data_IF_451240672416
#
_entry.id   IF_451240672416
#
_cell.length_a   1.000
_cell.length_b   1.000
_cell.length_c   1.000
_cell.angle_alpha   90.00
_cell.angle_beta   90.00
_cell.angle_gamma   90.00
#
_symmetry.space_group_name_H-M   'P 1'
#
loop_
_entity.id
_entity.type
_entity.pdbx_description
1 polymer ?
#
# COMPACT_ATOMS: atom_id res chain seq x y z
N UNK A 1 -5.69 8.91 8.02
CA UNK A 1 -6.73 9.29 7.02
C UNK A 1 -6.12 10.55 6.31
N UNK A 2 -6.18 11.72 6.69
CA UNK A 2 -6.10 12.73 5.95
C UNK A 2 -4.62 12.52 4.76
N UNK A 3 -3.43 11.87 5.56
CA UNK A 3 -2.40 11.73 4.95
C UNK A 3 -1.92 10.76 3.71
N UNK A 4 -3.37 9.81 3.82
CA UNK A 4 -3.55 8.75 2.78
C UNK A 4 -4.33 9.65 1.45
N UNK A 5 -5.29 10.42 1.91
CA UNK A 5 -5.89 11.15 0.87
C UNK A 5 -5.24 12.10 0.01
N UNK A 6 -4.11 12.81 0.92
CA UNK A 6 -3.26 13.32 0.01
C UNK A 6 -2.34 12.56 -0.31
N UNK A 7 -1.91 11.52 0.01
CA UNK A 7 -1.16 10.52 -1.04
C UNK A 7 -1.95 10.40 -2.21
N UNK A 8 -3.22 10.10 -1.92
CA UNK A 8 -4.16 9.42 -3.57
C UNK A 8 -3.48 10.92 -4.74
N UNK A 9 -4.35 11.88 -3.74
CA UNK A 9 -4.30 13.42 -4.53
C UNK A 9 -2.91 13.52 -5.21
N UNK A 10 -1.57 13.50 -4.47
CA UNK A 10 -0.49 14.18 -4.50
C UNK A 10 -0.29 12.83 -6.23
N UNK A 11 -0.34 11.59 -6.33
CA UNK A 11 -0.63 10.14 -6.98
C UNK A 11 -0.89 10.64 -7.98
N UNK A 12 -2.34 11.23 -8.15
CA UNK A 12 -3.17 11.58 -9.15
C UNK A 12 -2.92 13.09 -10.21
N UNK A 13 -2.21 13.80 -9.61
CA UNK A 13 -1.71 15.24 -9.46
C UNK A 13 -0.26 15.15 -10.62
N UNK A 14 0.65 14.14 -10.25
CA UNK A 14 1.91 14.07 -10.66
C UNK A 14 2.21 12.98 -11.67
N UNK A 15 0.91 12.02 -11.78
CA UNK A 15 0.39 11.26 -12.85
C UNK A 15 -0.50 12.13 -14.21
N UNK A 16 -0.63 13.39 -13.69
CA UNK A 16 -1.43 14.11 -15.09
C UNK A 16 0.11 15.03 -15.34
N UNK A 17 0.69 15.34 -14.53
CA UNK A 17 1.70 16.61 -14.85
C UNK A 17 2.47 15.62 -16.08
N UNK A 18 3.01 14.52 -15.31
CA UNK A 18 3.99 13.78 -16.01
C UNK A 18 4.02 12.54 -16.81
N UNK A 19 2.46 12.59 -16.84
CA UNK A 19 1.90 11.63 -18.19
C UNK A 19 2.03 9.75 -17.57
N UNK A 20 2.47 9.69 -16.30
CA UNK A 20 3.02 8.12 -16.04
C UNK A 20 2.09 8.32 -14.43
N UNK A 21 1.90 6.71 -14.89
CA UNK A 21 1.66 6.03 -13.39
C UNK A 21 2.16 5.90 -12.41
N UNK A 22 1.93 6.72 -11.20
CA UNK A 22 3.02 6.26 -9.59
C UNK A 22 2.25 5.03 -8.77
N UNK A 23 2.75 4.44 -8.30
CA UNK A 23 2.31 3.43 -7.33
C UNK A 23 1.79 4.42 -6.04
N UNK A 24 1.90 5.10 -5.84
CA UNK A 24 1.57 6.13 -4.42
C UNK A 24 -0.28 5.77 -4.25
N UNK A 25 -1.10 5.75 -5.40
CA UNK A 25 -2.56 5.63 -5.18
C UNK A 25 -2.80 4.61 -4.00
N UNK A 26 -2.07 2.98 -4.96
CA UNK A 26 -2.32 2.39 -3.46
C UNK A 26 -1.83 2.24 -1.75
N UNK A 27 -0.81 2.94 -2.30
CA UNK A 27 -0.36 2.70 -0.72
C UNK A 27 -1.00 4.10 -0.29
N UNK A 28 -1.66 5.09 -0.60
CA UNK A 28 -2.67 6.01 -0.34
C UNK A 28 -3.93 4.78 0.32
N UNK A 29 -4.53 4.09 -0.47
CA UNK A 29 -5.85 3.03 -0.04
C UNK A 29 -4.87 2.40 1.07
N UNK A 30 -3.79 1.92 1.05
CA UNK A 30 -3.56 1.15 2.51
C UNK A 30 -3.03 2.04 3.60
N UNK A 31 -3.16 3.44 3.61
CA UNK A 31 -2.90 4.38 4.43
C UNK A 31 -4.29 4.71 5.20
N UNK A 32 -5.03 4.46 4.28
CA UNK A 32 -6.82 4.84 4.94
C UNK A 32 -6.73 4.10 5.50
N UNK A 33 -6.95 2.58 4.78
CA UNK A 33 -7.92 1.45 5.75
C UNK A 33 -7.01 1.64 7.10
N UNK A 34 -5.50 1.33 7.30
CA UNK A 34 -4.95 1.43 7.82
C UNK A 34 -5.71 2.74 9.31
N UNK A 35 -5.65 3.54 8.99
CA UNK A 35 -6.05 4.63 9.53
C UNK A 35 -7.30 4.49 10.30
N UNK A 36 -8.38 3.89 9.12
CA UNK A 36 -9.90 3.96 9.72
C UNK A 36 -9.65 2.28 10.34
N UNK A 37 -8.90 1.45 10.73
CA UNK A 37 -8.53 0.70 11.69
C UNK A 37 -8.47 0.88 12.86
N UNK A 38 -7.08 1.77 13.20
CA UNK A 38 -6.60 2.36 14.41
C UNK A 38 -7.78 3.25 14.92
N UNK A 39 -8.79 3.92 14.07
CA UNK A 39 -9.58 4.62 14.90
C UNK A 39 -10.85 3.73 15.56
N UNK A 40 -11.33 2.32 15.09
CA UNK A 40 -11.79 2.19 15.59
C UNK A 40 -11.19 1.03 16.67
N UNK A 41 -10.32 1.10 17.08
CA UNK A 41 -9.54 0.37 17.92
C UNK A 41 -9.22 1.56 19.21
N UNK A 42 -9.32 2.33 18.81
CA UNK A 42 -9.36 3.71 19.47
C UNK A 42 -10.57 3.96 20.65
N UNK A 43 -10.40 4.58 21.71
CA UNK A 43 -10.89 4.50 22.76
C UNK A 43 -11.63 5.85 22.47
N UNK A 44 -11.11 6.82 21.60
CA UNK A 44 -11.66 7.85 20.64
C UNK A 44 -12.98 7.94 19.66
N UNK A 45 -13.17 6.46 19.28
CA UNK A 45 -14.36 6.28 18.44
C UNK A 45 -15.53 6.63 19.10
N UNK A 46 -15.94 6.56 20.40
CA UNK A 46 -17.26 6.79 21.32
C UNK A 46 -17.42 8.59 20.86
N UNK A 47 -16.32 9.32 20.70
CA UNK A 47 -16.28 11.00 20.53
C UNK A 47 -16.89 11.10 19.15
N UNK A 48 -15.95 10.48 17.92
CA UNK A 48 -16.40 10.75 16.77
C UNK A 48 -17.43 10.17 15.96
N UNK A 49 -18.32 9.43 16.32
CA UNK A 49 -19.28 8.92 15.43
C UNK A 49 -20.49 8.56 16.87
N UNK A 50 -21.46 9.04 17.05
CA UNK A 50 -22.42 8.59 18.10
C UNK A 50 -23.00 7.14 17.75
N UNK A 51 -22.92 6.09 16.54
CA UNK A 51 -22.78 4.89 16.73
C UNK A 51 -21.66 3.95 16.62
N UNK A 52 -21.39 3.77 18.01
CA UNK A 52 -19.77 2.98 18.01
C UNK A 52 -20.23 1.98 17.14
N UNK A 53 -21.20 0.93 17.10
CA UNK A 53 -21.45 -0.36 16.82
C UNK A 53 -21.22 -0.38 14.83
N UNK A 54 -21.42 0.69 14.30
CA UNK A 54 -21.63 0.85 12.88
C UNK A 54 -19.84 1.26 12.53
N UNK A 55 -19.21 1.77 13.06
CA UNK A 55 -17.30 2.27 13.04
C UNK A 55 -16.77 0.90 13.50
N UNK A 56 -17.59 0.18 14.21
CA UNK A 56 -16.36 -1.20 14.76
C UNK A 56 -16.33 -1.99 13.50
N UNK A 57 -18.03 -2.68 13.07
CA UNK A 57 -18.11 -3.10 11.56
C UNK A 57 -17.09 -2.68 10.73
N UNK A 58 -16.67 -1.10 10.39
CA UNK A 58 -16.78 -0.66 9.36
C UNK A 58 -14.80 -0.70 9.50
N UNK A 59 -14.11 -0.86 10.52
CA UNK A 59 -13.21 -1.36 10.82
C UNK A 59 -12.89 -2.55 10.76
N UNK A 60 -13.71 -3.64 10.89
CA UNK A 60 -13.71 -4.92 10.33
C UNK A 60 -13.89 -5.34 9.42
N UNK A 61 -14.36 -4.53 7.91
CA UNK A 61 -14.32 -4.75 6.94
C UNK A 61 -13.28 -3.75 6.18
N UNK A 62 -12.53 -2.92 6.83
CA UNK A 62 -10.98 -2.37 6.42
C UNK A 62 -9.81 -3.27 6.52
N UNK A 63 -9.90 -4.31 8.00
CA UNK A 63 -8.82 -5.16 7.80
C UNK A 63 -9.28 -6.47 6.72
N UNK A 64 -10.11 -6.66 6.73
CA UNK A 64 -10.64 -8.08 6.12
C UNK A 64 -10.16 -7.39 4.38
N UNK A 65 -10.67 -6.06 3.86
CA UNK A 65 -10.41 -5.68 2.42
C UNK A 65 -8.05 -5.23 2.63
N UNK A 66 -8.07 -4.81 3.56
CA UNK A 66 -6.46 -4.63 3.50
C UNK A 66 -5.08 -5.59 2.62
N UNK A 67 -5.78 -6.22 2.41
CA UNK A 67 -4.54 -7.39 1.93
C UNK A 67 -5.17 -6.93 0.41
N UNK A 68 -6.09 -6.60 -0.41
CA UNK A 68 -6.36 -6.13 -1.68
C UNK A 68 -5.45 -5.20 -2.17
N UNK A 69 -5.34 -3.25 -1.43
CA UNK A 69 -4.31 -2.40 -2.19
C UNK A 69 -2.62 -2.79 -2.14
N UNK A 70 -2.82 -3.81 -1.14
CA UNK A 70 -1.69 -4.32 -0.29
C UNK A 70 -0.83 -4.91 -1.73
N UNK A 71 -1.93 -6.01 -2.39
CA UNK A 71 -1.21 -6.70 -3.60
C UNK A 71 -0.88 -5.74 -4.82
N UNK A 72 -2.39 -5.51 -4.86
CA UNK A 72 -2.20 -4.38 -6.04
C UNK A 72 -0.44 -3.34 -5.89
N UNK A 73 -0.45 -2.68 -4.83
CA UNK A 73 0.70 -1.84 -4.21
C UNK A 73 2.12 -2.70 -5.20
N UNK A 74 1.82 -4.06 -4.05
CA UNK A 74 3.06 -4.83 -4.57
C UNK A 74 3.27 -5.62 -6.05
N UNK A 75 2.21 -5.31 -6.64
CA UNK A 75 2.31 -6.33 -7.80
C UNK A 75 3.13 -5.06 -8.82
N UNK A 76 2.74 -3.72 -8.83
CA UNK A 76 2.74 -2.28 -9.39
C UNK A 76 4.36 -2.33 -9.70
N UNK A 77 4.84 -2.31 -8.06
CA UNK A 77 6.19 -2.63 -7.69
C UNK A 77 6.94 -3.73 -8.57
N UNK A 78 6.75 -4.82 -8.75
CA UNK A 78 7.36 -6.13 -9.80
C UNK A 78 6.85 -5.84 -10.92
N UNK A 79 6.21 -4.58 -11.51
CA UNK A 79 5.78 -4.82 -12.65
C UNK A 79 4.77 -5.81 -13.55
N UNK A 80 3.74 -5.82 -12.94
CA UNK A 80 2.89 -7.23 -12.86
C UNK A 80 3.56 -8.79 -12.95
N UNK A 81 4.44 -8.91 -12.60
CA UNK A 81 4.85 -9.99 -13.00
C UNK A 81 4.23 -11.50 -12.32
N UNK A 82 3.87 -10.94 -11.02
CA UNK A 82 3.16 -12.12 -9.95
C UNK A 82 1.56 -11.79 -9.96
N UNK A 83 1.23 -11.31 -10.96
CA UNK A 83 -0.20 -11.00 -10.76
C UNK A 83 -1.39 -11.98 -10.53
N UNK A 84 -0.50 -12.88 -11.20
CA UNK A 84 -1.66 -14.20 -11.00
C UNK A 84 -2.00 -15.21 -9.88
N UNK A 85 -0.39 -14.68 -8.91
CA UNK A 85 -0.71 -14.86 -7.57
C UNK A 85 -1.41 -14.23 -6.43
N UNK A 86 -1.36 -12.67 -6.82
CA UNK A 86 -1.78 -11.69 -6.06
C UNK A 86 -3.10 -11.42 -6.00
N UNK A 87 -3.85 -11.95 -7.69
CA UNK A 87 -5.17 -12.30 -8.06
C UNK A 87 -5.94 -12.93 -6.99
N UNK A 88 -5.06 -14.24 -7.35
CA UNK A 88 -5.46 -15.12 -6.15
C UNK A 88 -5.46 -14.59 -4.68
N UNK A 89 -4.57 -14.19 -3.93
CA UNK A 89 -4.90 -13.35 -2.84
C UNK A 89 -5.94 -12.04 -2.51
N UNK A 90 -6.47 -11.72 -3.38
CA UNK A 90 -7.39 -10.71 -4.26
C UNK A 90 -8.47 -11.20 -3.76
N UNK A 91 -9.25 -12.46 -4.46
CA UNK A 91 -10.41 -13.19 -4.00
C UNK A 91 -10.72 -13.98 -3.16
N UNK A 92 -9.58 -14.69 -2.60
CA UNK A 92 -9.93 -15.57 -0.94
C UNK A 92 -9.99 -14.11 -0.37
N UNK A 93 -9.31 -12.58 -0.11
CA UNK A 93 -9.60 -11.45 0.68
C UNK A 93 -10.96 -11.11 0.48
N UNK A 94 -11.57 -11.10 -1.14
CA UNK A 94 -13.08 -10.83 -1.12
C UNK A 94 -14.00 -11.84 -0.83
N UNK A 95 -13.78 -13.01 -1.11
CA UNK A 95 -14.83 -14.10 -0.43
C UNK A 95 -14.80 -14.13 0.81
N UNK A 96 -13.71 -14.06 1.61
CA UNK A 96 -13.96 -13.87 3.06
C UNK A 96 -14.06 -13.10 3.76
N UNK A 97 -14.68 -11.36 3.01
CA UNK A 97 -15.14 -10.23 3.17
C UNK A 97 -16.98 -10.69 2.85
N UNK A 98 -16.96 -11.49 1.90
CA UNK A 98 -18.67 -11.79 1.80
C UNK A 98 -18.73 -13.08 2.61
N UNK A 99 -18.18 -13.92 2.80
CA UNK A 99 -18.81 -15.02 4.04
C UNK A 99 -18.79 -14.26 5.34
N UNK A 100 -17.57 -13.40 5.81
CA UNK A 100 -18.04 -12.76 7.17
C UNK A 100 -19.34 -12.17 7.40
N UNK A 101 -19.29 -11.28 6.12
CA UNK A 101 -20.14 -10.40 6.17
C UNK A 101 -21.93 -10.90 6.30
N UNK A 102 -21.67 -12.32 5.51
CA UNK A 102 -22.92 -13.03 5.59
C UNK A 102 -23.18 -13.55 6.95
N UNK A 103 -22.22 -14.09 7.89
CA UNK A 103 -22.61 -14.59 8.57
C UNK A 103 -22.90 -13.80 9.62
N UNK A 104 -22.04 -12.70 9.74
CA UNK A 104 -22.92 -11.09 10.55
C UNK A 104 -23.94 -10.87 10.34
N UNK A 105 -24.45 -10.71 9.00
CA UNK A 105 -25.89 -10.02 9.24
C UNK A 105 -26.53 -11.23 9.38
N UNK A 106 -26.58 -12.33 9.29
CA UNK A 106 -27.52 -13.50 9.44
C UNK A 106 -27.64 -14.25 11.69
N UNK A 107 -26.50 -13.35 11.78
CA UNK A 107 -26.62 -13.74 13.44
C UNK A 107 -25.86 -15.30 13.92
N UNK A 108 -25.37 -15.56 12.93
CA UNK A 108 -24.53 -16.94 12.97
C UNK A 108 -22.93 -16.68 13.99
N UNK A 109 -22.41 -15.47 13.27
CA UNK A 109 -21.48 -15.40 14.14
C UNK A 109 -20.76 -13.88 14.12
N UNK A 110 -20.07 -13.18 15.04
CA UNK A 110 -19.90 -12.02 14.79
C UNK A 110 -18.59 -11.83 14.16
N UNK A 111 -18.06 -10.60 13.67
CA UNK A 111 -16.50 -10.54 13.45
C UNK A 111 -15.61 -10.62 13.96
N UNK A 112 -15.86 -10.87 15.69
CA UNK A 112 -14.90 -10.84 16.57
C UNK A 112 -14.84 -12.27 16.10
N UNK A 113 -15.20 -13.10 15.74
CA UNK A 113 -15.02 -14.78 15.98
C UNK A 113 -14.85 -15.18 14.51
N UNK A 114 -14.75 -14.41 13.33
CA UNK A 114 -13.85 -14.81 12.34
C UNK A 114 -12.80 -13.77 12.14
N UNK A 115 -12.37 -12.89 13.17
CA UNK A 115 -10.96 -12.46 13.02
C UNK A 115 -9.90 -13.35 12.87
N UNK A 116 -9.71 -14.27 13.40
CA UNK A 116 -8.11 -15.37 13.44
C UNK A 116 -7.96 -15.74 12.07
N UNK A 117 -9.56 -15.87 11.01
CA UNK A 117 -9.24 -16.15 9.50
C UNK A 117 -8.69 -14.86 8.52
N UNK A 118 -9.29 -13.53 8.94
CA UNK A 118 -8.53 -12.54 8.36
C UNK A 118 -7.00 -11.88 8.60
N UNK A 119 -6.82 -12.72 9.65
CA UNK A 119 -5.55 -12.43 10.20
C UNK A 119 -4.42 -13.27 9.38
N UNK A 120 -5.27 -14.49 9.72
CA UNK A 120 -4.49 -15.43 8.57
C UNK A 120 -4.02 -15.60 7.55
N UNK A 121 -5.18 -14.86 6.59
CA UNK A 121 -5.12 -14.51 5.11
C UNK A 121 -4.43 -12.75 5.24
N UNK A 122 -4.24 -12.14 6.15
CA UNK A 122 -3.11 -11.35 5.74
C UNK A 122 -1.91 -11.71 6.41
N UNK A 123 -1.60 -12.45 6.89
CA UNK A 123 -0.53 -12.82 7.47
C UNK A 123 0.48 -13.93 6.26
N UNK A 124 -0.46 -14.97 5.25
CA UNK A 124 -0.35 -15.29 4.14
C UNK A 124 0.60 -14.12 3.19
N UNK A 125 -0.41 -13.65 3.11
CA UNK A 125 -0.48 -12.02 2.00
C UNK A 125 1.02 -11.54 2.76
N UNK A 126 1.38 -11.36 3.84
CA UNK A 126 2.57 -11.21 4.00
C UNK A 126 4.09 -12.01 3.76
N UNK A 127 3.32 -13.15 3.62
CA UNK A 127 4.96 -14.55 3.85
C UNK A 127 4.46 -14.63 1.53
N UNK A 128 3.72 -14.43 1.34
CA UNK A 128 3.29 -14.15 -0.45
C UNK A 128 4.04 -13.19 -0.76
N UNK A 129 4.01 -12.24 0.00
CA UNK A 129 4.98 -10.40 -0.54
C UNK A 129 6.27 -11.27 -0.65
N UNK A 130 6.86 -11.59 0.99
CA UNK A 130 8.65 -11.73 0.78
C UNK A 130 9.11 -12.55 0.08
N UNK A 131 7.85 -13.81 -0.14
CA UNK A 131 8.78 -14.93 -1.31
C UNK A 131 8.75 -14.36 -2.58
N UNK A 132 8.00 -13.34 -2.97
CA UNK A 132 8.02 -12.73 -3.76
C UNK A 132 8.99 -11.51 -4.53
N UNK A 133 9.35 -10.70 -3.67
CA UNK A 133 9.85 -9.83 -3.51
C UNK A 133 11.38 -11.10 -3.30
N UNK A 134 11.84 -11.57 -2.53
CA UNK A 134 12.79 -12.66 -2.19
C UNK A 134 13.27 -12.81 -3.56
N UNK A 135 12.41 -13.62 -4.27
CA UNK A 135 12.58 -13.88 -6.08
C UNK A 135 13.02 -13.21 -6.90
N UNK A 136 12.46 -11.76 -6.85
CA UNK A 136 12.59 -10.57 -7.55
C UNK A 136 14.23 -9.98 -7.62
N UNK A 137 14.60 -10.32 -6.32
CA UNK A 137 16.02 -10.01 -5.84
C UNK A 137 16.99 -10.10 -5.85
N UNK A 138 16.78 -12.07 -6.32
CA UNK A 138 17.91 -13.16 -6.47
C UNK A 138 17.91 -12.67 -8.10
N UNK A 139 16.82 -12.51 -8.93
CA UNK A 139 16.91 -12.35 -10.51
C UNK A 139 17.41 -11.18 -11.01
N UNK A 140 18.10 -9.65 -10.12
CA UNK A 140 18.08 -9.12 -10.20
C UNK A 140 17.37 -8.00 -10.71
N UNK A 141 16.10 -8.19 -10.56
CA UNK A 141 14.68 -7.54 -10.86
C UNK A 141 14.54 -6.10 -10.33
N UNK A 142 15.04 -6.12 -9.43
CA UNK A 142 14.59 -4.91 -8.35
C UNK A 142 15.88 -3.81 -8.34
N UNK A 143 15.35 -3.33 -9.35
CA UNK A 143 16.93 -2.13 -9.95
C UNK A 143 16.15 -0.79 -8.97
N UNK A 144 16.46 -0.10 -8.42
CA UNK A 144 16.58 1.46 -8.10
C UNK A 144 15.50 1.17 -6.67
N UNK A 145 15.06 0.53 -5.99
CA UNK A 145 13.84 0.52 -5.24
C UNK A 145 14.21 0.08 -3.31
N UNK A 146 15.50 0.39 -3.45
CA UNK A 146 16.32 0.06 -2.09
C UNK A 146 15.23 0.70 -1.12
N UNK A 147 15.15 1.91 -0.91
CA UNK A 147 14.19 2.86 0.24
C UNK A 147 13.14 2.19 0.24
N UNK A 148 11.71 1.72 -1.16
CA UNK A 148 10.56 1.13 -1.09
C UNK A 148 10.74 -0.24 -0.14
N UNK A 149 11.73 -0.89 -0.81
CA UNK A 149 12.03 -2.39 0.36
C UNK A 149 12.31 -2.50 1.45
N UNK A 150 13.18 -1.90 1.58
CA UNK A 150 12.82 -1.31 3.49
C UNK A 150 11.85 -1.18 4.19
N UNK A 151 11.41 0.16 3.52
CA UNK A 151 10.29 0.73 4.08
C UNK A 151 8.83 -0.54 4.32
N UNK A 152 9.01 -1.31 3.33
CA UNK A 152 8.07 -2.42 2.85
C UNK A 152 8.12 -3.68 3.98
N UNK A 153 9.41 -3.82 3.88
CA UNK A 153 9.61 -5.20 5.07
C UNK A 153 9.66 -4.61 6.32
N UNK A 154 9.76 -3.28 6.49
CA UNK A 154 9.84 -2.71 7.93
C UNK A 154 8.51 -2.91 8.46
N UNK A 155 7.46 -2.03 7.32
CA UNK A 155 5.78 -2.05 7.50
C UNK A 155 5.27 -3.49 7.96
N UNK A 156 5.59 -4.45 7.17
CA UNK A 156 5.09 -5.62 7.13
C UNK A 156 5.55 -6.38 8.28
N UNK A 157 6.44 -6.22 9.08
CA UNK A 157 7.34 -6.39 10.55
C UNK A 157 6.26 -5.97 11.28
N UNK A 158 5.95 -4.40 11.07
CA UNK A 158 4.66 -3.95 12.04
C UNK A 158 3.40 -4.64 12.35
N UNK A 159 3.17 -5.08 10.90
CA UNK A 159 2.19 -5.44 10.82
C UNK A 159 1.49 -6.93 11.41
N UNK A 160 2.69 -7.57 11.03
CA UNK A 160 3.08 -9.06 11.86
C UNK A 160 2.84 -9.13 13.27
N UNK A 161 3.44 -8.08 13.81
CA UNK A 161 3.65 -7.55 15.39
C UNK A 161 2.37 -7.30 15.91
N UNK A 162 1.57 -6.32 14.67
CA UNK A 162 0.28 -6.35 15.60
C UNK A 162 -0.67 -6.89 15.79
N UNK A 163 -0.68 -7.66 14.75
CA UNK A 163 -1.51 -8.89 14.56
C UNK A 163 -1.32 -9.92 15.81
N UNK A 164 -0.20 -10.16 16.24
CA UNK A 164 0.24 -11.35 17.18
C UNK A 164 0.11 -10.42 17.97
N UNK A 165 0.12 -9.45 18.96
CA UNK A 165 -0.19 -8.45 20.14
C UNK A 165 -1.53 -8.61 20.47
N UNK A 166 -2.28 -8.54 19.32
CA UNK A 166 -3.86 -8.89 19.83
C UNK A 166 -4.64 -9.97 20.34
N UNK A 167 -3.41 -11.04 20.24
CA UNK A 167 -3.62 -12.18 20.95
C UNK A 167 -3.24 -12.35 22.74
N UNK A 168 -2.08 -11.48 22.76
CA UNK A 168 -1.16 -11.46 23.97
C UNK A 168 -1.70 -10.68 25.04
N UNK A 169 -2.81 -10.40 24.99
CA UNK A 169 -3.36 -9.15 25.48
C UNK A 169 -2.81 -7.13 26.05
N UNK A 170 -1.86 -7.09 25.13
CA UNK A 170 -0.91 -5.90 24.97
C UNK A 170 -1.90 -4.91 24.29
N UNK A 171 -2.03 -3.53 25.00
CA UNK A 171 -3.46 -3.02 25.11
C UNK A 171 -2.32 -1.62 24.56
N UNK A 172 -1.68 -2.02 23.31
CA UNK A 172 -0.86 -1.28 22.55
C UNK A 172 -1.68 -1.07 20.64
N UNK A 173 -2.83 -1.88 20.67
CA UNK A 173 -3.23 -1.33 19.66
C UNK A 173 -3.18 -0.17 18.75
N UNK A 174 -2.85 -0.34 17.35
CA UNK A 174 -2.96 0.30 16.32
C UNK A 174 -1.18 1.34 16.32
N UNK A 175 -0.41 1.30 17.00
CA UNK A 175 0.55 2.32 17.33
C UNK A 175 1.81 1.29 16.27
N UNK A 176 2.26 0.22 15.94
CA UNK A 176 3.49 -0.24 15.27
C UNK A 176 2.58 -0.51 13.53
N UNK A 177 1.27 -0.63 13.40
CA UNK A 177 0.97 0.11 11.97
C UNK A 177 1.02 1.28 11.79
N UNK A 178 0.57 1.87 12.37
CA UNK A 178 1.01 3.21 12.16
C UNK A 178 2.29 4.53 12.33
N UNK A 179 3.24 3.35 12.91
CA UNK A 179 4.79 3.53 12.37
C UNK A 179 4.86 2.47 11.36
N UNK A 180 4.89 1.96 11.22
CA UNK A 180 5.10 1.03 9.73
C UNK A 180 4.72 2.03 8.58
N UNK A 181 3.54 2.24 8.78
CA UNK A 181 2.91 3.05 7.33
C UNK A 181 3.53 4.09 7.51
N UNK A 182 4.06 4.56 8.43
CA UNK A 182 4.21 6.44 8.42
C UNK A 182 5.62 6.42 7.99
N UNK A 183 6.47 5.21 7.97
CA UNK A 183 8.02 5.14 7.47
C UNK A 183 7.77 4.66 6.16
N UNK A 184 6.99 3.36 6.03
CA UNK A 184 6.75 3.71 4.50
C UNK A 184 6.41 4.47 3.36
N UNK A 185 5.49 5.40 3.93
CA UNK A 185 4.67 6.95 3.29
C UNK A 185 6.07 7.63 2.97
N UNK A 186 7.14 7.81 4.36
CA UNK A 186 8.05 8.23 3.97
C UNK A 186 8.92 8.42 2.89
N UNK A 187 9.45 6.49 2.87
CA UNK A 187 10.69 6.10 1.98
C UNK A 187 9.61 6.44 0.74
N UNK A 188 8.47 6.01 0.08
CA UNK A 188 8.07 6.15 -1.05
C UNK A 188 8.27 7.33 -1.20
N UNK A 189 7.73 8.59 -0.55
CA UNK A 189 7.58 10.00 -0.87
C UNK A 189 9.46 10.52 -1.16
N UNK A 190 10.20 9.83 -0.51
CA UNK A 190 11.76 10.21 -1.18
C UNK A 190 11.78 9.58 -2.50
N UNK A 191 11.74 8.33 -2.67
CA UNK A 191 11.48 7.53 -4.16
C UNK A 191 10.69 8.55 -5.04
N UNK A 192 9.78 9.10 -5.20
CA UNK A 192 8.63 9.68 -6.03
C UNK A 192 9.45 11.46 -6.66
N UNK A 193 10.32 11.53 -5.49
CA UNK A 193 10.91 12.86 -5.29
C UNK A 193 12.55 12.24 -6.08
N UNK A 194 13.27 11.76 -6.13
CA UNK A 194 14.22 10.77 -6.63
C UNK A 194 13.69 10.72 -8.14
N UNK A 195 12.88 9.65 -8.20
CA UNK A 195 11.76 9.76 -9.66
C UNK A 195 12.11 10.39 -10.80
N UNK A 196 11.45 11.60 -10.03
CA UNK A 196 10.90 13.02 -10.27
C UNK A 196 12.12 13.42 -11.15
N UNK A 197 13.01 13.35 -10.39
CA UNK A 197 14.88 14.06 -10.11
C UNK A 197 15.36 13.44 -12.01
N UNK A 198 14.99 12.40 -12.39
CA UNK A 198 15.62 11.58 -12.97
C UNK A 198 15.40 11.81 -13.93
N UNK A 199 13.89 11.67 -14.13
CA UNK A 199 13.43 12.05 -15.35
C UNK A 199 13.31 13.66 -16.01
N UNK A 200 13.03 14.25 -14.95
CA UNK A 200 13.55 16.08 -15.25
C UNK A 200 14.93 16.01 -15.82
N UNK A 201 15.74 15.30 -15.20
CA UNK A 201 17.21 15.35 -15.67
C UNK A 201 17.46 14.71 -17.34
N UNK A 202 16.70 13.62 -17.72
CA UNK A 202 16.20 12.58 -18.60
C UNK A 202 16.00 13.58 -19.65
N UNK A 203 14.70 14.69 -19.54
CA UNK A 203 13.87 15.67 -20.72
C UNK A 203 15.37 16.65 -20.78
N UNK A 204 15.78 17.01 -20.14
CA UNK A 204 16.66 18.15 -20.37
C UNK A 204 17.93 17.66 -21.37
N UNK A 205 18.23 16.50 -21.02
CA UNK A 205 19.21 16.10 -21.71
C UNK A 205 18.92 15.72 -23.64
N UNK A 206 17.85 15.43 -23.57
CA UNK A 206 16.94 15.00 -24.39
C UNK A 206 16.75 16.70 -25.48
N UNK A 207 16.82 17.58 -24.87
CA UNK A 207 16.07 18.63 -25.06
C UNK A 207 17.13 19.49 -25.79
N UNK A 208 18.41 19.29 -25.11
CA UNK A 208 19.35 19.87 -25.13
C UNK A 208 20.37 19.11 -26.27
N UNK A 209 20.35 17.84 -26.04
CA UNK A 209 20.72 16.90 -28.13
C UNK A 209 19.97 17.36 -29.19
N UNK A 210 18.76 17.78 -28.69
CA UNK A 210 17.60 18.28 -29.88
C UNK A 210 18.11 19.52 -30.79
N UNK A 211 18.42 20.45 -29.66
CA UNK A 211 18.93 21.67 -30.01
C UNK A 211 20.29 21.44 -31.01
N UNK A 212 21.36 20.68 -29.85
CA UNK A 212 22.56 20.32 -30.68
C UNK A 212 22.18 20.05 -31.80
N UNK A 213 21.65 19.30 -32.36
CA UNK A 213 21.24 18.46 -33.92
C UNK A 213 20.79 19.56 -34.77
N UNK A 214 19.80 20.47 -34.03
CA UNK A 214 19.14 21.55 -35.13
C UNK A 214 20.08 22.62 -35.53
N UNK A 215 21.23 22.96 -34.29
CA UNK A 215 22.42 23.64 -34.97
C UNK A 215 23.32 23.34 -35.64
N UNK A 216 23.42 21.97 -35.68
CA UNK A 216 24.28 21.30 -36.75
C UNK A 216 24.19 21.51 -37.85
N UNK A 217 22.59 21.11 -38.07
CA UNK A 217 22.23 21.36 -39.24
C UNK A 217 22.33 22.22 -40.03
N UNK A 218 21.78 23.55 -39.04
CA UNK A 218 22.10 24.28 -39.52
C UNK A 218 23.73 25.17 -40.21
N UNK A 219 24.51 24.63 -39.46
CA UNK A 219 25.56 24.86 -39.58
C UNK A 219 26.05 24.06 -41.13
N UNK A 220 24.97 23.14 -41.60
CA UNK A 220 25.85 22.54 -42.67
C UNK A 220 25.19 22.86 -43.74
N UNK A 221 23.90 23.96 -43.34
CA UNK A 221 23.59 24.43 -44.76
C UNK A 221 23.58 25.97 -45.42
N UNK A 222 24.48 26.45 -44.43
CA UNK A 222 25.30 27.40 -44.39
C UNK A 222 26.83 27.11 -45.09
#
# INVERSE_FOLDING_TARGET
>A
MFAGIITIAFSIALGIAYQTKFDMEYLGWCVIMAAVWMLGESKLRQLLLPNASALATMCFVMILLCPVPISYYIDTLQHGRHRKIFNIVENISLFDLLVCSVLHISGIADYIETLPIAHGILALTVVIVFVTIFEDHKKGCFKGTGYTLTGLVFAMLCVLIESLSTYFVVSISGIFIGIGMTILLVLNLVKTIHDIQEMERSRQKIEMDERRNQMEAISLQM
#
